data_IF_164937011679
#
_entry.id   IF_164937011679
#
_cell.length_a   1.000
_cell.length_b   1.000
_cell.length_c   1.000
_cell.angle_alpha   90.00
_cell.angle_beta   90.00
_cell.angle_gamma   90.00
#
_symmetry.space_group_name_H-M   'P 1'
#
loop_
_entity.id
_entity.type
_entity.pdbx_description
1 polymer ?
#
# COMPACT_ATOMS: atom_id res chain seq x y z
N UNK A 1 12.95 5.71 22.16
CA UNK A 1 13.35 4.39 21.52
C UNK A 1 12.63 4.19 20.16
N UNK A 2 13.68 3.86 18.91
CA UNK A 2 13.33 3.30 17.64
C UNK A 2 12.82 2.10 17.70
N UNK A 3 11.76 1.36 16.89
CA UNK A 3 11.52 0.54 16.70
C UNK A 3 12.31 -0.33 15.36
N UNK A 4 12.20 -1.43 15.59
CA UNK A 4 13.34 -2.37 14.42
C UNK A 4 12.30 -2.55 13.66
N UNK A 5 12.63 -3.82 12.34
CA UNK A 5 11.88 -4.37 11.82
C UNK A 5 11.67 -5.55 12.13
N UNK A 6 12.91 -6.14 12.78
CA UNK A 6 11.93 -7.26 13.95
C UNK A 6 11.07 -7.02 14.79
N UNK A 7 10.83 -5.93 15.77
CA UNK A 7 9.96 -5.32 16.41
C UNK A 7 8.32 -5.50 15.68
N UNK A 8 9.19 -4.66 14.56
CA UNK A 8 7.49 -4.32 14.08
C UNK A 8 6.88 -5.52 13.24
N UNK A 9 7.53 -6.86 12.72
CA UNK A 9 7.39 -7.93 12.54
C UNK A 9 6.90 -9.19 13.79
N UNK A 10 7.19 -9.34 14.82
CA UNK A 10 6.97 -9.64 16.37
C UNK A 10 5.45 -9.04 16.72
N UNK A 11 5.03 -7.74 16.52
CA UNK A 11 4.07 -7.48 16.81
C UNK A 11 2.77 -7.63 15.49
N UNK A 12 3.14 -7.86 15.01
CA UNK A 12 1.94 -8.43 13.63
C UNK A 12 1.69 -9.75 14.01
N UNK A 13 2.85 -10.30 14.57
CA UNK A 13 2.31 -11.96 14.86
C UNK A 13 1.78 -11.96 15.99
N UNK A 14 2.57 -11.01 16.88
CA UNK A 14 1.37 -10.92 18.25
C UNK A 14 -0.13 -10.62 18.56
N UNK A 15 -0.36 -10.07 16.77
CA UNK A 15 -1.71 -10.18 16.77
C UNK A 15 -2.52 -10.84 15.82
N UNK A 16 -1.86 -12.13 15.67
CA UNK A 16 -2.62 -13.09 15.40
C UNK A 16 -2.33 -13.35 13.85
N UNK A 17 -1.84 -13.07 13.02
CA UNK A 17 -1.29 -12.27 12.13
C UNK A 17 -0.48 -13.77 11.54
N UNK A 18 -0.10 -14.31 10.74
CA UNK A 18 0.47 -15.26 10.02
C UNK A 18 1.00 -14.97 8.76
N UNK A 19 0.65 -13.65 7.99
CA UNK A 19 1.58 -13.41 6.92
C UNK A 19 0.63 -13.91 5.38
N UNK A 20 -0.53 -15.45 5.58
CA UNK A 20 -0.90 -15.50 4.64
C UNK A 20 -2.60 -14.65 4.05
N UNK A 21 -2.45 -13.72 4.94
CA UNK A 21 -3.79 -13.27 5.44
C UNK A 21 -3.58 -12.02 3.69
N UNK A 22 -4.93 -11.54 3.59
CA UNK A 22 -5.36 -10.60 2.38
C UNK A 22 -5.46 -9.64 3.54
N UNK A 23 -4.79 -8.64 3.55
CA UNK A 23 -4.57 -7.34 4.43
C UNK A 23 -4.55 -5.72 3.54
N UNK A 24 -5.37 -5.23 4.07
CA UNK A 24 -5.35 -3.37 3.61
C UNK A 24 -5.08 -3.29 4.54
N UNK A 25 -4.13 -2.05 4.71
CA UNK A 25 -3.15 -1.56 5.89
C UNK A 25 -3.61 0.30 5.57
N UNK A 26 -4.23 0.99 6.05
CA UNK A 26 -4.51 2.53 6.67
C UNK A 26 -3.53 2.99 8.01
N UNK A 27 -2.26 3.42 7.39
CA UNK A 27 -1.44 3.87 8.47
C UNK A 27 -0.75 5.02 8.28
N UNK A 28 -0.40 5.98 8.98
CA UNK A 28 0.71 6.48 8.42
C UNK A 28 2.07 6.47 10.06
N UNK A 29 2.80 7.08 9.74
CA UNK A 29 4.39 6.91 10.43
C UNK A 29 4.21 7.89 11.76
N UNK A 30 3.63 8.42 12.00
CA UNK A 30 2.91 9.37 12.97
C UNK A 30 2.36 8.89 13.86
N UNK A 31 1.26 7.90 13.28
CA UNK A 31 0.55 6.80 13.95
C UNK A 31 1.36 5.37 14.69
N UNK A 32 2.60 5.59 13.71
CA UNK A 32 3.55 3.72 14.35
C UNK A 32 4.46 4.34 14.99
N UNK A 33 5.02 5.85 14.61
CA UNK A 33 5.69 6.05 16.24
C UNK A 33 7.38 6.09 15.08
N UNK A 34 8.65 6.18 16.19
CA UNK A 34 9.78 6.29 15.44
C UNK A 34 10.43 4.72 15.13
N UNK A 35 10.61 5.19 14.29
CA UNK A 35 11.31 3.46 13.54
C UNK A 35 12.76 3.87 12.57
N UNK A 36 13.19 2.62 12.96
CA UNK A 36 14.90 2.67 12.69
C UNK A 36 14.77 2.44 11.16
N UNK A 37 15.26 3.43 11.01
CA UNK A 37 15.31 3.62 9.15
C UNK A 37 14.01 4.02 8.23
N UNK A 38 13.31 4.70 8.96
CA UNK A 38 11.85 4.85 8.90
C UNK A 38 10.80 4.74 7.88
N UNK A 39 10.14 4.84 7.42
CA UNK A 39 9.26 4.51 6.17
C UNK A 39 9.62 3.18 5.91
N UNK A 40 10.89 3.37 5.06
CA UNK A 40 11.07 1.79 4.36
C UNK A 40 11.42 1.06 5.03
N UNK A 41 11.55 0.81 6.22
CA UNK A 41 11.81 -0.27 7.69
C UNK A 41 10.14 -0.71 7.53
N UNK A 42 9.63 0.10 7.83
CA UNK A 42 8.32 -0.38 7.71
C UNK A 42 7.46 -1.05 6.61
N UNK A 43 7.52 -0.15 5.06
CA UNK A 43 7.30 -1.48 4.33
C UNK A 43 8.14 -2.21 3.66
N UNK A 44 9.90 -2.21 4.30
CA UNK A 44 10.24 -4.14 4.50
C UNK A 44 9.63 -5.21 5.16
N UNK A 45 9.23 -4.26 6.52
CA UNK A 45 8.54 -5.42 7.90
C UNK A 45 7.34 -5.98 6.97
N UNK A 46 6.22 -5.10 6.49
CA UNK A 46 5.27 -5.72 6.07
C UNK A 46 5.26 -6.15 4.68
N UNK A 47 6.32 -6.02 3.86
CA UNK A 47 6.15 -6.31 2.86
C UNK A 47 6.77 -7.96 2.52
N UNK A 48 7.90 -8.44 3.74
CA UNK A 48 8.62 -9.71 3.86
C UNK A 48 7.49 -10.25 4.98
N UNK A 49 6.34 -10.26 5.66
CA UNK A 49 5.51 -11.07 6.56
C UNK A 49 4.72 -11.04 5.82
N UNK A 50 4.09 -10.20 4.66
CA UNK A 50 3.07 -10.51 4.24
C UNK A 50 3.04 -10.99 2.21
N UNK A 51 4.51 -11.61 2.10
CA UNK A 51 5.06 -11.88 0.67
C UNK A 51 3.88 -13.01 0.41
N UNK A 52 3.77 -14.34 1.05
CA UNK A 52 2.78 -15.69 1.04
C UNK A 52 1.62 -15.11 1.03
N UNK A 53 1.06 -13.75 1.40
CA UNK A 53 -0.35 -13.48 0.93
C UNK A 53 -0.78 -12.17 0.36
N UNK A 54 -1.40 -11.01 0.98
CA UNK A 54 -1.46 -9.77 -0.30
C UNK A 54 -1.25 -8.87 0.78
N UNK A 55 -0.72 -8.10 0.41
CA UNK A 55 -0.55 -7.07 1.25
C UNK A 55 -1.42 -5.91 0.55
N UNK A 56 -2.18 -4.82 0.89
CA UNK A 56 -3.06 -3.64 0.22
C UNK A 56 -2.91 -2.27 1.11
N UNK A 57 -2.27 -1.54 0.21
CA UNK A 57 -2.69 0.12 0.55
C UNK A 57 -3.19 1.18 -0.01
N UNK A 58 -4.25 2.24 0.14
CA UNK A 58 -4.52 3.04 -0.40
C UNK A 58 -3.56 3.64 -1.12
N UNK A 59 -3.83 4.00 -2.63
CA UNK A 59 -2.69 5.20 -3.64
C UNK A 59 -3.45 5.75 -4.23
N UNK A 60 -4.71 6.78 -3.07
CA UNK A 60 -5.49 7.36 -3.85
C UNK A 60 -5.00 9.01 -4.18
N UNK A 61 -5.68 9.47 -4.97
CA UNK A 61 -5.17 10.74 -6.01
C UNK A 61 -6.05 11.45 -5.85
N UNK A 62 -7.14 11.42 -5.24
CA UNK A 62 -7.93 12.53 -5.42
C UNK A 62 -7.63 14.06 -5.17
N UNK A 63 -6.65 14.17 -4.41
CA UNK A 63 -6.49 15.63 -4.50
C UNK A 63 -5.39 16.09 -5.83
N UNK A 64 -4.96 15.09 -6.28
CA UNK A 64 -3.99 15.83 -7.39
C UNK A 64 -4.80 15.62 -8.86
N UNK A 65 -5.85 14.64 -8.77
CA UNK A 65 -6.78 14.02 -9.96
C UNK A 65 -8.25 14.53 -9.43
N UNK A 66 -8.58 15.70 -10.69
CA UNK A 66 -9.54 16.62 -10.65
C UNK A 66 -10.09 16.63 -11.95
N UNK A 67 -10.78 17.36 -11.82
CA UNK A 67 -11.55 18.31 -13.14
C UNK A 67 -10.63 19.44 -14.02
N UNK A 68 -9.63 20.00 -13.27
CA UNK A 68 -8.31 20.62 -13.49
C UNK A 68 -7.16 19.98 -14.07
N UNK A 69 -7.04 18.73 -12.97
CA UNK A 69 -5.79 17.79 -13.72
C UNK A 69 -6.00 16.75 -13.91
N UNK A 70 -6.78 16.18 -15.01
CA UNK A 70 -7.24 15.10 -15.68
C UNK A 70 -6.36 13.79 -15.72
N UNK A 71 -5.43 14.27 -15.84
CA UNK A 71 -4.27 13.34 -16.34
C UNK A 71 -3.93 12.37 -14.88
N UNK A 72 -4.20 11.09 -15.10
CA UNK A 72 -4.06 9.95 -14.35
C UNK A 72 -2.60 8.95 -14.91
N UNK A 73 -1.49 8.83 -14.17
CA UNK A 73 -0.48 8.32 -14.56
C UNK A 73 -0.06 6.91 -13.62
N UNK A 74 -0.44 5.98 -13.58
CA UNK A 74 -0.60 4.72 -12.71
C UNK A 74 1.01 4.49 -12.44
N UNK A 75 1.96 4.67 -12.93
CA UNK A 75 3.33 4.52 -13.04
C UNK A 75 4.14 6.31 -11.88
N UNK A 76 3.41 7.22 -12.26
CA UNK A 76 3.96 8.30 -11.65
C UNK A 76 3.04 8.85 -10.94
N UNK A 77 1.78 9.10 -10.96
CA UNK A 77 0.93 9.98 -10.31
C UNK A 77 1.24 9.78 -8.57
N UNK A 78 1.50 10.33 -7.89
CA UNK A 78 1.84 10.49 -6.81
C UNK A 78 0.40 10.59 -5.71
N UNK A 79 0.29 9.89 -5.09
CA UNK A 79 -1.27 9.33 -3.81
C UNK A 79 -0.51 10.55 -3.01
N UNK A 80 -2.08 11.34 -2.43
CA UNK A 80 -2.75 12.01 -1.53
C UNK A 80 -2.35 11.40 0.22
N UNK A 81 -2.78 10.11 0.35
CA UNK A 81 -2.76 9.64 1.57
C UNK A 81 -1.41 9.32 2.37
N UNK A 82 -0.48 9.68 2.19
CA UNK A 82 0.38 9.81 3.44
C UNK A 82 2.10 9.12 2.67
N UNK A 83 2.54 8.72 3.47
CA UNK A 83 4.36 8.79 3.22
C UNK A 83 4.26 7.41 2.76
N UNK A 84 3.78 6.55 3.76
CA UNK A 84 4.16 4.40 3.39
C UNK A 84 3.13 4.21 1.91
N UNK A 85 2.21 4.41 1.56
CA UNK A 85 1.48 4.62 -0.11
C UNK A 85 2.27 4.93 -0.67
N UNK A 86 2.83 6.28 -1.01
CA UNK A 86 3.73 7.09 -1.67
C UNK A 86 4.72 6.41 -2.12
N UNK A 87 5.51 5.52 -0.92
CA UNK A 87 7.08 5.07 -1.12
C UNK A 87 6.14 3.21 -1.53
N UNK A 88 5.09 3.24 -1.14
CA UNK A 88 4.65 1.49 -1.31
C UNK A 88 4.73 1.16 -2.87
N UNK A 89 4.35 2.12 -3.31
CA UNK A 89 3.41 2.50 -5.05
C UNK A 89 4.87 2.01 -6.27
N UNK A 90 5.84 2.78 -5.41
CA UNK A 90 7.11 3.05 -6.46
C UNK A 90 8.10 1.43 -5.91
N UNK A 91 8.06 0.64 -4.49
CA UNK A 91 8.51 -0.68 -4.54
C UNK A 91 8.34 -1.64 -5.97
N UNK A 92 9.66 -2.31 -6.53
CA UNK A 92 9.28 -3.59 -7.49
C UNK A 92 8.26 -4.17 -6.85
N UNK A 93 7.60 -5.21 -7.63
CA UNK A 93 6.68 -6.38 -7.77
C UNK A 93 5.32 -5.62 -7.02
N UNK A 94 5.17 -4.24 -6.55
CA UNK A 94 4.05 -3.74 -6.64
C UNK A 94 2.98 -3.40 -7.51
N UNK A 95 1.98 -3.71 -7.54
CA UNK A 95 0.99 -3.30 -8.73
C UNK A 95 0.04 -2.07 -8.47
N UNK A 96 -0.36 -1.38 -8.91
CA UNK A 96 -1.60 -0.40 -8.84
C UNK A 96 -2.58 -0.32 -9.70
N UNK A 97 -3.60 -0.39 -9.20
CA UNK A 97 -4.91 -0.39 -9.94
C UNK A 97 -4.80 0.94 -10.66
N UNK A 98 -6.17 1.32 -11.69
CA UNK A 98 -5.90 2.10 -12.93
C UNK A 98 -7.24 3.16 -12.59
N UNK A 99 -7.60 2.69 -11.18
CA UNK A 99 -8.57 4.01 -11.08
C UNK A 99 -7.99 5.30 -11.14
N UNK A 100 -7.90 6.51 -11.21
CA UNK A 100 -7.95 7.91 -11.43
C UNK A 100 -8.29 8.25 -10.07
N UNK A 101 -8.95 7.99 -9.08
CA UNK A 101 -8.59 8.94 -7.82
C UNK A 101 -9.14 8.12 -6.96
N UNK A 102 -8.86 6.67 -6.81
CA UNK A 102 -8.55 5.72 -5.95
C UNK A 102 -8.39 4.54 -5.41
N UNK A 103 -7.23 4.62 -6.59
CA UNK A 103 -6.16 3.48 -6.46
C UNK A 103 -5.94 2.93 -5.32
N UNK A 104 -5.61 1.30 -5.94
CA UNK A 104 -4.85 1.03 -4.84
C UNK A 104 -3.54 0.03 -5.35
N UNK A 105 -2.85 -0.21 -4.74
CA UNK A 105 -0.97 -0.22 -4.65
C UNK A 105 -1.75 -1.82 -3.93
N UNK A 106 -1.26 -2.65 -4.68
CA UNK A 106 -1.11 -4.62 -4.05
C UNK A 106 0.53 -5.21 -4.03
N UNK A 107 0.81 -5.97 -2.81
CA UNK A 107 1.92 -6.53 -3.52
C UNK A 107 1.72 -8.22 -2.73
N UNK A 108 2.64 -9.06 -3.25
CA UNK A 108 2.23 -10.25 -2.80
C UNK A 108 1.55 -11.21 -3.78
N UNK A 109 0.68 -12.48 -3.13
CA UNK A 109 0.49 -13.99 -3.93
C UNK A 109 -0.92 -13.28 -4.61
N UNK A 110 -0.92 -12.85 -6.02
CA UNK A 110 -2.00 -12.81 -6.57
C UNK A 110 -2.17 -11.78 -6.68
N UNK A 111 -1.14 -10.65 -6.22
CA UNK A 111 -1.53 -9.16 -6.41
C UNK A 111 -2.27 -8.77 -7.38
N UNK A 112 -1.39 -8.72 -8.80
CA UNK A 112 -1.94 -8.36 -10.26
C UNK A 112 -3.25 -8.48 -10.69
N UNK A 113 -3.78 -9.98 -10.64
CA UNK A 113 -5.10 -10.52 -10.64
C UNK A 113 -6.37 -9.91 -9.31
N UNK A 114 -5.52 -9.59 -8.21
CA UNK A 114 -6.59 -9.20 -7.91
C UNK A 114 -7.05 -7.03 -8.00
N UNK A 115 -5.79 -6.70 -8.40
CA UNK A 115 -5.67 -5.29 -8.92
C UNK A 115 -6.60 -5.32 -9.99
N UNK A 116 -6.42 -6.07 -11.09
CA UNK A 116 -7.37 -6.11 -12.40
C UNK A 116 -8.98 -6.29 -11.95
N UNK A 117 -9.27 -7.01 -11.07
CA UNK A 117 -10.60 -7.09 -10.92
C UNK A 117 -11.16 -6.48 -10.38
N UNK A 118 -10.45 -5.63 -9.34
CA UNK A 118 -10.75 -4.36 -8.77
C UNK A 118 -10.91 -2.93 -9.49
N UNK A 119 -10.11 -3.08 -10.35
CA UNK A 119 -10.01 -2.02 -11.23
C UNK A 119 -11.54 -2.51 -12.07
N UNK A 120 -11.76 -3.30 -12.60
CA UNK A 120 -13.19 -3.43 -13.23
C UNK A 120 -14.52 -3.27 -12.67
N UNK A 121 -14.17 -3.46 -11.43
CA UNK A 121 -15.64 -3.18 -10.24
C UNK A 121 -15.57 -1.61 -10.39
N UNK A 122 -14.49 -1.25 -10.02
CA UNK A 122 -14.34 0.08 -9.52
C UNK A 122 -14.54 1.75 -10.58
N UNK A 123 -14.72 0.91 -11.43
CA UNK A 123 -15.08 1.86 -12.73
C UNK A 123 -16.68 1.84 -13.52
N UNK A 124 -16.92 0.94 -12.67
CA UNK A 124 -18.52 0.82 -12.83
C UNK A 124 -19.33 1.55 -11.43
N UNK A 125 -20.32 2.01 -12.06
CA UNK A 125 -21.06 2.67 -12.96
C UNK A 125 -20.36 4.70 -12.85
N UNK A 126 -20.40 5.27 -13.66
CA UNK A 126 -20.13 6.35 -13.17
C UNK A 126 -21.28 7.32 -13.31
#
# INVERSE_FOLDING_TARGET
>A
MAYTKADLKHDLAAMGLTGNETILIHSSMKSIGTVEGGADTVLDALMEFFAEGLLLLPTHTWRFINEENRMFDVRRSPCCVGILPELFRQRPGVVRSLHPTHSMAAYGKDAAAYIAVSYTHLTLPT
#
